data_IF_734505067244
#
_entry.id   IF_734505067244
#
_cell.length_a   1.000
_cell.length_b   1.000
_cell.length_c   1.000
_cell.angle_alpha   90.00
_cell.angle_beta   90.00
_cell.angle_gamma   90.00
#
_symmetry.space_group_name_H-M   'P 1'
#
loop_
_entity.id
_entity.type
_entity.pdbx_description
1 polymer ?
#
# COMPACT_ATOMS: atom_id res chain seq x y z
N UNK A 1 -0.87 2.82 -20.63
CA UNK A 1 -0.62 1.94 -19.94
C UNK A 1 -1.87 1.59 -18.70
N UNK A 2 -2.09 -0.13 -19.14
CA UNK A 2 -3.53 -0.47 -18.19
C UNK A 2 -2.65 -0.97 -16.82
N UNK A 3 -3.72 -0.12 -15.52
CA UNK A 3 -3.45 0.13 -14.48
C UNK A 3 -3.98 -0.29 -13.02
N UNK A 4 -3.55 -1.22 -12.26
CA UNK A 4 -4.24 -2.22 -11.09
C UNK A 4 -4.16 -1.89 -10.14
N UNK A 5 -4.76 -1.08 -9.32
CA UNK A 5 -4.68 -0.90 -7.88
C UNK A 5 -4.81 -1.82 -6.94
N UNK A 6 -3.67 -2.57 -6.33
CA UNK A 6 -3.65 -3.97 -5.38
C UNK A 6 -3.81 -3.14 -3.95
N UNK A 7 -4.57 -3.64 -3.68
CA UNK A 7 -4.77 -3.46 -1.54
C UNK A 7 -5.08 -4.61 -1.09
N UNK A 8 -5.29 -4.57 0.48
CA UNK A 8 -5.92 -5.75 1.07
C UNK A 8 -4.77 -5.31 3.29
N UNK A 9 -5.88 -6.04 3.41
CA UNK A 9 -5.71 -5.64 4.79
C UNK A 9 -4.53 -6.02 5.34
N UNK A 10 -4.06 -5.87 6.44
CA UNK A 10 -2.89 -5.70 7.24
C UNK A 10 -2.57 -7.22 7.32
N UNK A 11 -1.41 -7.95 6.92
CA UNK A 11 -1.32 -9.74 7.14
C UNK A 11 -1.79 -10.50 6.11
N UNK A 12 -2.77 -9.46 4.86
CA UNK A 12 -3.11 -10.39 3.57
C UNK A 12 -2.09 -10.76 2.70
N UNK A 13 -0.79 -10.34 2.50
CA UNK A 13 0.28 -10.69 2.18
C UNK A 13 0.48 -10.50 0.63
N UNK A 14 -0.31 -8.68 0.07
CA UNK A 14 0.04 -8.35 -0.38
C UNK A 14 1.68 -7.84 -1.17
N UNK A 15 2.22 -7.51 -0.47
CA UNK A 15 3.91 -7.40 -0.78
C UNK A 15 3.95 -9.05 -1.48
N UNK A 16 3.36 -10.22 -1.36
CA UNK A 16 3.93 -11.19 -1.70
C UNK A 16 3.54 -11.51 -3.21
N UNK A 17 2.14 -10.82 -3.38
CA UNK A 17 1.37 -11.13 -4.58
C UNK A 17 2.16 -10.07 -5.82
N UNK A 18 2.57 -9.13 -4.87
CA UNK A 18 3.40 -7.33 -5.85
C UNK A 18 4.20 -8.50 -6.42
N UNK A 19 5.43 -9.07 -5.40
CA UNK A 19 6.83 -9.37 -5.95
C UNK A 19 5.82 -10.90 -7.16
N UNK A 20 5.65 -11.45 -6.87
CA UNK A 20 5.08 -12.55 -7.92
C UNK A 20 4.46 -11.72 -9.57
N UNK A 21 3.86 -10.30 -9.21
CA UNK A 21 3.22 -9.58 -10.75
C UNK A 21 4.88 -9.11 -11.38
N UNK A 22 5.42 -8.56 -10.16
CA UNK A 22 6.75 -8.02 -10.71
C UNK A 22 7.97 -9.31 -11.32
N UNK A 23 7.93 -10.22 -10.95
CA UNK A 23 8.63 -11.33 -11.03
C UNK A 23 8.09 -11.77 -13.21
N UNK A 24 7.12 -11.49 -12.86
CA UNK A 24 6.45 -11.88 -14.45
C UNK A 24 6.33 -11.05 -15.29
N UNK A 25 7.06 -9.46 -14.90
CA UNK A 25 6.69 -8.30 -16.12
C UNK A 25 6.10 -7.15 -15.55
N UNK A 26 5.23 -7.25 -14.14
CA UNK A 26 4.50 -5.87 -14.13
C UNK A 26 5.87 -4.86 -13.44
N UNK A 27 5.46 -3.88 -14.53
CA UNK A 27 5.95 -2.60 -13.02
C UNK A 27 5.17 -2.09 -11.81
N UNK A 28 5.61 -1.92 -10.75
CA UNK A 28 5.16 -2.16 -9.46
C UNK A 28 5.42 -0.30 -9.20
N UNK A 29 4.79 0.50 -8.67
CA UNK A 29 4.65 1.22 -7.55
C UNK A 29 3.79 1.46 -6.69
N UNK A 30 4.72 1.56 -5.65
CA UNK A 30 4.45 0.89 -4.19
C UNK A 30 4.07 2.32 -3.62
N UNK A 31 3.39 2.86 -2.82
CA UNK A 31 2.73 3.95 -1.88
C UNK A 31 3.89 4.05 -0.77
N UNK A 32 3.65 2.74 -0.13
CA UNK A 32 4.46 2.42 0.90
C UNK A 32 5.96 2.70 0.68
N UNK A 33 6.40 2.47 -0.25
CA UNK A 33 7.90 2.58 -0.50
C UNK A 33 8.57 3.88 -0.51
N UNK A 34 8.05 4.61 -1.19
CA UNK A 34 7.60 5.65 -1.92
C UNK A 34 7.46 6.47 -0.30
N UNK A 35 6.71 6.75 0.28
CA UNK A 35 6.45 7.27 1.48
C UNK A 35 7.73 7.32 2.63
N UNK A 36 8.17 6.13 2.43
CA UNK A 36 9.59 5.62 3.61
C UNK A 36 10.44 6.47 2.78
N UNK A 37 11.17 6.60 1.16
CA UNK A 37 12.15 7.16 0.30
C UNK A 37 12.17 8.40 0.68
N UNK A 38 11.00 9.06 0.79
CA UNK A 38 10.68 10.36 0.89
C UNK A 38 10.59 10.86 2.24
N UNK A 39 10.84 10.40 3.02
CA UNK A 39 10.74 10.49 4.37
C UNK A 39 12.30 9.97 4.93
N UNK A 40 13.32 9.45 4.47
CA UNK A 40 14.65 9.16 4.95
C UNK A 40 15.44 10.01 5.25
N UNK A 41 16.64 9.90 5.25
CA UNK A 41 17.71 11.08 5.53
C UNK A 41 17.68 11.93 4.15
N UNK A 42 17.57 12.85 3.93
CA UNK A 42 18.16 13.77 2.12
C UNK A 42 16.74 13.28 1.96
N UNK A 43 15.33 12.75 1.95
CA UNK A 43 14.38 12.87 1.50
C UNK A 43 13.57 13.85 0.83
N UNK A 44 13.27 14.14 -0.04
CA UNK A 44 12.13 15.30 -0.78
C UNK A 44 11.12 15.49 0.21
N UNK A 45 10.61 15.10 1.35
CA UNK A 45 9.69 15.71 2.26
C UNK A 45 10.10 16.27 3.37
N UNK A 46 11.64 15.98 3.56
CA UNK A 46 11.81 16.40 4.83
C UNK A 46 12.41 17.65 5.02
N UNK A 47 12.81 18.28 4.26
CA UNK A 47 12.07 20.11 4.60
C UNK A 47 10.96 20.75 4.51
N UNK A 48 10.06 20.16 4.37
CA UNK A 48 8.72 20.66 4.19
C UNK A 48 8.20 19.57 6.10
N UNK A 49 8.73 18.80 6.34
CA UNK A 49 8.09 18.39 7.89
C UNK A 49 9.13 19.07 8.76
N UNK A 50 10.65 19.34 8.58
CA UNK A 50 10.63 20.09 9.41
C UNK A 50 9.90 21.43 9.47
N UNK A 51 10.02 22.30 8.22
CA UNK A 51 8.81 23.46 8.59
C UNK A 51 7.54 23.27 9.54
N UNK A 52 6.83 22.37 9.65
CA UNK A 52 5.62 22.39 10.02
C UNK A 52 5.76 21.71 11.49
N UNK A 53 7.02 20.79 11.78
CA UNK A 53 6.78 19.99 12.99
C UNK A 53 8.23 20.40 13.97
N UNK A 54 9.18 20.96 12.98
CA UNK A 54 10.46 21.11 14.01
C UNK A 54 11.42 20.40 13.98
N UNK A 55 12.30 20.21 14.47
CA UNK A 55 13.65 19.80 14.37
C UNK A 55 13.17 18.53 15.32
N UNK A 56 12.65 18.34 16.12
CA UNK A 56 12.40 17.08 17.09
C UNK A 56 11.43 15.98 15.92
N UNK A 57 11.10 16.53 14.73
CA UNK A 57 10.70 15.82 14.26
C UNK A 57 11.73 14.93 13.19
N UNK A 58 12.78 15.40 13.12
CA UNK A 58 13.91 14.62 12.26
C UNK A 58 14.80 13.63 13.59
N UNK A 59 15.45 12.60 12.87
CA UNK A 59 16.59 12.04 13.18
C UNK A 59 17.98 12.32 13.46
N UNK A 60 18.77 12.19 14.29
CA UNK A 60 20.14 12.60 14.01
C UNK A 60 20.82 12.47 13.01
N UNK A 61 20.31 11.96 11.89
CA UNK A 61 20.52 11.55 10.56
C UNK A 61 19.94 12.24 9.21
N UNK A 62 18.73 12.92 10.20
CA UNK A 62 18.01 13.75 9.10
C UNK A 62 16.95 13.16 8.30
N UNK A 63 16.42 12.00 8.45
CA UNK A 63 14.97 10.88 8.44
C UNK A 63 14.13 11.23 9.45
N UNK A 64 12.99 11.19 9.29
CA UNK A 64 11.91 11.67 10.20
C UNK A 64 12.00 10.59 11.21
N UNK A 65 11.73 11.15 12.33
CA UNK A 65 11.79 10.35 13.46
C UNK A 65 10.38 9.71 13.98
N UNK A 66 9.93 8.80 13.42
CA UNK A 66 8.58 7.92 13.28
C UNK A 66 7.75 8.03 14.72
N UNK A 67 9.10 7.34 15.59
CA UNK A 67 8.73 6.92 17.84
C UNK A 67 8.06 8.75 18.23
N UNK A 68 8.57 9.83 17.95
CA UNK A 68 8.14 10.84 18.11
C UNK A 68 6.69 11.25 17.17
N UNK A 69 6.89 11.31 15.64
CA UNK A 69 5.51 11.39 15.31
C UNK A 69 4.71 11.08 15.44
N UNK A 70 4.70 9.12 16.36
CA UNK A 70 3.50 8.63 16.55
C UNK A 70 3.37 9.24 17.69
N UNK A 71 4.03 8.94 18.83
CA UNK A 71 3.50 9.59 20.25
C UNK A 71 2.70 11.30 20.27
N UNK A 72 3.22 12.27 19.06
CA UNK A 72 2.33 13.47 18.80
C UNK A 72 1.38 13.04 17.94
N UNK A 73 0.87 12.33 16.73
CA UNK A 73 -0.21 11.82 16.39
C UNK A 73 -1.51 10.91 17.29
N UNK A 74 -0.78 10.68 18.46
CA UNK A 74 -1.27 9.78 19.45
C UNK A 74 -2.06 11.06 20.35
N UNK A 75 -1.54 12.05 21.01
CA UNK A 75 -1.31 12.81 22.10
C UNK A 75 -2.47 14.01 21.01
N UNK A 76 -2.11 14.29 19.85
CA UNK A 76 -3.09 15.27 19.33
C UNK A 76 -3.33 14.48 17.66
N UNK A 77 -4.51 14.72 17.92
CA UNK A 77 -5.38 13.85 16.19
C UNK A 77 -4.93 15.11 15.27
N UNK A 78 -4.52 16.44 15.89
CA UNK A 78 -4.34 17.35 14.52
C UNK A 78 -3.36 16.59 13.49
N UNK A 79 -2.04 16.59 14.44
CA UNK A 79 -0.78 16.09 13.87
C UNK A 79 -0.83 15.15 12.75
N UNK A 80 -1.54 14.09 12.81
CA UNK A 80 -2.20 13.20 11.55
C UNK A 80 -1.98 13.72 10.73
N UNK A 81 -3.34 14.84 11.14
CA UNK A 81 -4.21 15.33 9.62
C UNK A 81 -3.05 16.33 8.86
N UNK A 82 -2.27 17.40 9.76
CA UNK A 82 -1.13 18.04 9.49
C UNK A 82 0.14 17.50 8.82
N UNK A 83 0.43 16.13 8.80
CA UNK A 83 1.54 15.03 8.40
C UNK A 83 0.77 14.81 7.37
N UNK A 84 0.17 14.16 7.06
CA UNK A 84 -0.97 13.36 5.78
C UNK A 84 -0.77 15.14 4.40
N UNK A 85 -1.42 16.03 5.19
CA UNK A 85 -1.62 17.43 4.02
C UNK A 85 0.23 17.70 3.86
N UNK A 86 1.24 17.25 4.50
CA UNK A 86 2.44 17.79 3.89
C UNK A 86 2.89 16.60 3.07
N UNK A 87 2.71 15.79 3.10
CA UNK A 87 3.04 14.14 2.78
C UNK A 87 2.02 14.03 1.21
N UNK A 88 0.95 13.84 1.18
CA UNK A 88 0.37 13.54 0.41
C UNK A 88 0.20 14.06 -1.46
N UNK A 89 0.49 15.54 -1.24
CA UNK A 89 0.59 15.98 -2.47
C UNK A 89 2.43 15.45 -3.10
N UNK A 90 3.31 15.62 -2.13
CA UNK A 90 4.91 14.90 -2.46
C UNK A 90 4.65 13.09 -2.81
N UNK A 91 3.82 12.75 -2.11
CA UNK A 91 3.83 11.41 -2.74
C UNK A 91 3.21 11.33 -3.95
N UNK A 92 1.60 11.66 -4.23
CA UNK A 92 1.35 11.93 -5.18
C UNK A 92 1.95 12.21 -6.50
N UNK A 93 2.86 13.06 -6.37
CA UNK A 93 3.91 13.46 -7.29
C UNK A 93 4.76 12.61 -8.06
N UNK A 94 4.96 12.05 -6.53
CA UNK A 94 6.54 10.88 -7.22
C UNK A 94 5.93 9.23 -7.23
N UNK A 95 4.66 9.27 -7.28
CA UNK A 95 3.88 8.07 -7.89
C UNK A 95 3.37 8.34 -9.11
N UNK A 96 2.93 9.68 -9.63
CA UNK A 96 2.77 10.32 -11.31
C UNK A 96 4.38 9.75 -11.70
N UNK A 97 5.12 10.56 -11.18
CA UNK A 97 6.64 10.86 -11.91
C UNK A 97 7.14 9.04 -12.05
N UNK A 98 6.85 7.88 -11.14
CA UNK A 98 7.14 6.38 -11.73
C UNK A 98 5.85 6.11 -12.44
N UNK A 99 5.36 6.39 -12.00
CA UNK A 99 3.97 5.97 -13.08
C UNK A 99 4.09 6.08 -14.33
N UNK A 100 4.68 7.60 -15.30
CA UNK A 100 4.98 7.77 -16.08
C UNK A 100 6.45 7.17 -16.86
N UNK A 101 7.12 6.55 -15.97
CA UNK A 101 8.09 6.13 -16.58
C UNK A 101 8.20 4.46 -16.43
N UNK A 102 7.21 4.11 -16.41
CA UNK A 102 6.69 2.69 -15.98
C UNK A 102 6.98 2.04 -17.43
N UNK A 103 7.61 1.14 -17.58
CA UNK A 103 8.03 0.09 -18.94
C UNK A 103 7.67 -1.33 -19.03
N UNK A 104 6.61 -1.68 -18.12
CA UNK A 104 6.27 -3.29 -17.72
C UNK A 104 4.98 -3.10 -18.43
N UNK A 105 4.73 -4.46 -18.94
CA UNK A 105 3.56 -4.60 -19.67
C UNK A 105 1.96 -4.03 -18.93
N UNK A 106 2.04 -3.98 -17.66
CA UNK A 106 0.59 -3.31 -17.21
C UNK A 106 1.55 -2.30 -15.79
N UNK A 107 0.84 -1.45 -14.91
CA UNK A 107 1.05 -0.99 -14.00
C UNK A 107 0.35 -1.34 -12.86
N UNK A 108 1.03 -1.18 -11.38
CA UNK A 108 0.42 -2.14 -10.08
C UNK A 108 0.55 -1.00 -9.56
N UNK A 109 -0.12 -0.44 -8.65
CA UNK A 109 0.08 0.41 -7.92
C UNK A 109 -0.43 -0.53 -6.71
N UNK A 110 0.32 -0.36 -5.43
CA UNK A 110 0.59 -1.06 -4.48
C UNK A 110 0.10 -0.22 -3.24
N UNK A 111 -0.96 -0.24 -2.87
CA UNK A 111 -1.57 0.61 -1.64
C UNK A 111 -2.52 0.26 -0.84
N UNK A 112 -1.75 0.20 0.46
CA UNK A 112 -2.06 -0.41 1.75
C UNK A 112 -3.60 -0.41 1.76
N UNK A 113 -3.69 1.69 2.07
CA UNK A 113 -5.07 2.51 2.26
C UNK A 113 -5.88 2.66 0.64
N UNK A 114 -5.85 2.08 0.09
CA UNK A 114 -6.81 2.42 -1.20
C UNK A 114 -8.09 2.69 -1.41
N UNK A 115 -8.73 2.04 -0.15
CA UNK A 115 -10.05 2.16 0.29
C UNK A 115 -10.70 3.48 0.82
N UNK A 116 -9.98 3.68 2.06
CA UNK A 116 -9.77 4.59 2.84
C UNK A 116 -9.48 6.31 1.91
N UNK A 117 -8.97 6.07 0.49
CA UNK A 117 -8.37 6.49 -0.36
C UNK A 117 -8.95 6.83 -1.74
N UNK A 118 -10.30 6.05 -1.74
CA UNK A 118 -10.93 5.41 -2.96
C UNK A 118 -11.13 6.55 -3.88
N UNK A 119 -11.68 7.48 -3.28
CA UNK A 119 -12.02 8.31 -4.29
C UNK A 119 -10.83 9.45 -4.95
N UNK A 120 -9.52 9.05 -4.34
CA UNK A 120 -8.08 9.64 -5.27
C UNK A 120 -7.71 8.53 -6.12
N UNK A 121 -8.29 7.02 -5.97
CA UNK A 121 -7.79 6.41 -6.76
C UNK A 121 -8.48 5.75 -7.61
N UNK A 122 -9.64 6.11 -7.56
CA UNK A 122 -10.88 5.38 -8.54
C UNK A 122 -11.01 5.36 -10.07
N UNK A 123 -10.45 7.26 -10.21
CA UNK A 123 -10.05 7.74 -11.58
C UNK A 123 -8.48 7.38 -12.14
N UNK A 124 -8.01 6.87 -11.05
CA UNK A 124 -5.97 6.34 -11.56
C UNK A 124 -5.76 4.99 -11.70
N UNK A 125 -6.95 4.19 -11.15
CA UNK A 125 -6.76 2.52 -11.69
C UNK A 125 -7.55 2.22 -12.77
N UNK A 126 -7.48 1.15 -13.87
CA UNK A 126 -8.32 0.71 -14.09
C UNK A 126 -9.17 -0.56 -13.49
N UNK A 127 -8.88 -1.20 -12.90
CA UNK A 127 -9.06 -2.49 -12.16
C UNK A 127 -8.61 -2.51 -10.69
N UNK A 128 -8.98 -2.88 -9.59
CA UNK A 128 -9.00 -2.43 -8.07
C UNK A 128 -9.02 -4.07 -8.12
N UNK A 129 -7.94 -4.75 -7.41
CA UNK A 129 -7.49 -5.99 -6.92
C UNK A 129 -7.21 -6.28 -5.41
N UNK A 130 -7.93 -7.07 -4.92
CA UNK A 130 -7.60 -7.37 -3.23
C UNK A 130 -7.46 -8.31 -3.34
N UNK A 131 -6.33 -8.69 -2.27
CA UNK A 131 -5.90 -9.67 -1.31
C UNK A 131 -6.43 -10.14 -0.16
N UNK A 132 -7.28 -10.53 -0.09
CA UNK A 132 -8.24 -11.42 0.73
C UNK A 132 -7.94 -12.68 1.65
N UNK A 133 -7.86 -11.84 3.02
CA UNK A 133 -7.24 -13.09 3.90
C UNK A 133 -8.44 -12.86 5.40
N UNK A 134 -8.43 -14.47 5.80
CA UNK A 134 -9.36 -14.27 6.94
C UNK A 134 -8.63 -13.46 8.47
N UNK A 135 -9.79 -12.81 8.75
CA UNK A 135 -9.59 -11.77 10.04
C UNK A 135 -7.97 -12.61 11.42
N UNK A 136 -8.49 -14.08 11.70
CA UNK A 136 -7.60 -15.03 11.98
C UNK A 136 -6.37 -15.12 11.33
N UNK A 137 -5.95 -15.53 10.19
CA UNK A 137 -4.99 -15.32 9.21
C UNK A 137 -4.12 -14.28 9.18
N UNK A 138 -5.38 -13.20 9.55
CA UNK A 138 -4.19 -11.82 9.54
C UNK A 138 -3.35 -11.85 10.86
N UNK A 139 -4.13 -11.77 11.88
CA UNK A 139 -3.25 -12.05 13.07
C UNK A 139 -2.09 -12.71 13.17
N UNK A 140 -2.41 -14.08 13.15
CA UNK A 140 -0.99 -15.24 13.13
C UNK A 140 -0.19 -14.84 12.43
N UNK A 141 -0.23 -14.27 11.05
CA UNK A 141 1.24 -13.92 10.40
C UNK A 141 1.47 -12.52 10.89
N UNK A 142 0.27 -11.73 11.36
CA UNK A 142 1.44 -9.95 11.88
C UNK A 142 1.81 -10.49 13.19
N UNK A 143 1.54 -11.37 13.87
CA UNK A 143 2.09 -11.66 15.68
C UNK A 143 3.13 -12.44 15.39
N UNK A 144 3.76 -13.43 14.21
CA UNK A 144 4.46 -14.03 13.97
C UNK A 144 5.85 -13.11 12.99
N UNK A 145 5.74 -12.19 12.54
CA UNK A 145 6.93 -11.15 11.88
C UNK A 145 6.80 -9.98 12.81
N UNK A 146 6.16 -9.52 13.52
CA UNK A 146 6.34 -8.15 14.22
C UNK A 146 6.59 -7.95 15.72
N UNK A 147 5.86 -8.96 16.37
CA UNK A 147 6.09 -9.45 17.69
C UNK A 147 4.84 -8.81 18.42
N UNK A 148 3.91 -7.95 17.84
CA UNK A 148 2.85 -7.41 18.61
C UNK A 148 1.54 -8.26 18.96
N UNK A 149 1.52 -7.93 20.20
CA UNK A 149 0.25 -8.52 20.61
C UNK A 149 -1.24 -7.97 20.08
N UNK A 150 -2.07 -9.67 19.42
CA UNK A 150 -3.47 -9.87 19.14
C UNK A 150 -4.17 -8.27 19.68
N UNK A 151 -4.02 -7.92 20.98
CA UNK A 151 -5.50 -6.95 20.70
C UNK A 151 -4.44 -5.68 20.00
N UNK A 152 -3.10 -5.40 20.37
CA UNK A 152 -2.33 -4.40 19.30
C UNK A 152 -3.02 -4.69 17.52
N UNK A 153 -2.77 -5.66 17.08
CA UNK A 153 -3.18 -6.20 16.19
C UNK A 153 -4.93 -5.92 15.36
N UNK A 154 -5.78 -6.17 16.54
CA UNK A 154 -7.13 -6.26 16.25
C UNK A 154 -7.12 -4.83 16.33
N UNK A 155 -6.37 -3.59 17.32
CA UNK A 155 -6.71 -2.19 16.74
C UNK A 155 -6.31 -1.50 15.62
N UNK A 156 -5.08 -2.14 15.19
CA UNK A 156 -4.66 -2.21 13.57
C UNK A 156 -5.63 -2.09 12.47
N UNK A 157 -6.20 -3.57 12.94
CA UNK A 157 -7.30 -3.61 11.56
C UNK A 157 -8.87 -2.95 11.80
N UNK A 158 -9.09 -2.59 12.83
CA UNK A 158 -10.13 -1.71 12.78
C UNK A 158 -9.89 -0.43 12.50
N UNK A 159 -8.71 0.02 12.95
CA UNK A 159 -8.37 1.47 12.05
C UNK A 159 -8.28 1.37 10.27
N UNK A 160 -8.48 0.03 9.91
CA UNK A 160 -8.81 -0.05 8.16
C UNK A 160 -9.86 -0.27 7.58
N UNK A 161 -10.59 0.26 6.67
CA UNK A 161 -11.57 -0.36 6.00
C UNK A 161 -12.15 -1.83 6.35
N UNK A 162 -13.58 -2.22 6.61
CA UNK A 162 -14.20 -3.15 7.19
C UNK A 162 -13.53 -4.68 5.85
N UNK A 163 -13.31 -5.75 6.10
CA UNK A 163 -12.86 -6.49 4.56
C UNK A 163 -14.26 -6.32 3.59
N UNK A 164 -15.46 -6.69 4.01
CA UNK A 164 -16.93 -6.12 3.19
C UNK A 164 -16.88 -5.40 2.30
N UNK A 165 -16.10 -4.16 2.68
CA UNK A 165 -15.78 -2.61 2.06
C UNK A 165 -14.66 -3.05 1.58
N UNK A 166 -13.95 -3.76 1.61
CA UNK A 166 -12.89 -3.92 0.59
C UNK A 166 -13.43 -4.81 -0.48
N UNK A 167 -14.23 -5.97 -0.14
CA UNK A 167 -14.65 -6.77 -0.98
C UNK A 167 -15.71 -5.61 -2.14
N UNK A 168 -16.14 -5.20 -1.85
CA UNK A 168 -17.09 -4.35 -2.67
C UNK A 168 -17.18 -3.13 -3.72
N UNK A 169 -15.49 -3.46 -3.24
CA UNK A 169 -15.70 -2.31 -4.48
C UNK A 169 -14.19 -3.16 -5.50
N UNK A 170 -13.84 -4.57 -5.29
CA UNK A 170 -13.17 -5.54 -5.75
C UNK A 170 -13.56 -5.18 -7.16
N UNK A 171 -12.51 -5.29 -8.37
CA UNK A 171 -13.11 -6.04 -9.62
C UNK A 171 -12.62 -7.52 -9.61
N UNK A 172 -11.28 -7.35 -9.05
CA UNK A 172 -10.83 -8.73 -9.06
C UNK A 172 -10.10 -9.20 -7.32
N UNK A 173 -10.07 -10.48 -7.11
CA UNK A 173 -9.89 -11.06 -5.79
C UNK A 173 -8.92 -11.67 -5.89
N UNK A 174 -8.04 -11.93 -5.30
CA UNK A 174 -6.85 -13.09 -4.58
C UNK A 174 -7.24 -13.37 -3.05
N UNK A 175 -7.54 -15.25 -3.03
CA UNK A 175 -7.54 -15.45 -1.55
C UNK A 175 -6.54 -15.80 -1.33
N UNK A 176 -5.70 -15.20 0.20
CA UNK A 176 -4.73 -15.87 0.91
C UNK A 176 -4.65 -15.90 1.64
N UNK A 177 -5.71 -17.05 2.64
CA UNK A 177 -6.55 -17.35 3.91
C UNK A 177 -5.61 -18.64 4.13
N UNK A 178 -5.80 -18.76 5.12
CA UNK A 178 -5.41 -19.97 6.41
C UNK A 178 -5.04 -21.27 5.81
N UNK A 179 -5.77 -21.39 4.44
CA UNK A 179 -5.61 -22.79 3.99
C UNK A 179 -5.38 -22.60 2.33
N UNK A 180 -4.83 -21.27 1.87
CA UNK A 180 -4.18 -20.89 0.57
C UNK A 180 -2.64 -21.52 0.55
N UNK A 181 -2.27 -22.09 -0.05
CA UNK A 181 -1.01 -23.08 -0.32
C UNK A 181 -0.04 -21.71 -1.15
N UNK A 182 0.98 -21.64 -1.13
CA UNK A 182 1.87 -20.82 -1.71
C UNK A 182 1.55 -21.46 -3.30
N UNK A 183 1.38 -22.47 -3.58
CA UNK A 183 1.22 -22.64 -4.89
C UNK A 183 -0.10 -22.69 -5.59
N UNK A 184 -1.32 -22.23 -4.11
CA UNK A 184 -2.80 -22.11 -4.33
C UNK A 184 -2.38 -20.45 -5.21
N UNK A 185 -1.92 -19.76 -3.96
CA UNK A 185 -1.66 -18.14 -4.28
C UNK A 185 -1.09 -18.13 -5.51
N UNK A 186 -0.10 -18.45 -6.11
CA UNK A 186 0.79 -18.44 -7.07
C UNK A 186 -0.12 -19.04 -8.18
N UNK A 187 -0.94 -19.29 -8.35
CA UNK A 187 -1.57 -19.71 -9.75
C UNK A 187 -2.97 -19.12 -9.86
N UNK A 188 -3.80 -18.37 -8.51
CA UNK A 188 -4.96 -17.07 -8.54
C UNK A 188 -4.03 -15.90 -9.25
N UNK A 189 -2.85 -15.84 -9.00
CA UNK A 189 -1.89 -14.52 -8.98
C UNK A 189 -1.98 -14.93 -10.86
N UNK A 190 -1.30 -16.03 -10.72
CA UNK A 190 -0.83 -16.02 -12.59
C UNK A 190 -2.15 -16.29 -13.58
N UNK A 191 -3.15 -16.59 -12.95
CA UNK A 191 -4.64 -16.47 -13.56
C UNK A 191 -4.82 -15.01 -13.54
N UNK A 192 -4.91 -14.37 -12.49
CA UNK A 192 -5.30 -12.29 -12.36
C UNK A 192 -4.05 -12.22 -13.55
N UNK A 193 -3.53 -12.11 -13.97
CA UNK A 193 -1.86 -11.30 -14.40
C UNK A 193 -2.19 -11.98 -15.54
N UNK A 194 -2.02 -13.14 -16.40
CA UNK A 194 -2.65 -13.47 -17.38
C UNK A 194 -3.91 -12.94 -18.62
N UNK A 195 -4.88 -12.28 -17.33
CA UNK A 195 -5.85 -11.73 -17.68
C UNK A 195 -5.53 -10.10 -17.76
N UNK A 196 -4.96 -9.75 -16.57
CA UNK A 196 -4.61 -7.78 -16.92
C UNK A 196 -3.34 -8.02 -18.02
N UNK A 197 -2.88 -9.05 -18.57
CA UNK A 197 -2.05 -8.63 -19.66
C UNK A 197 -3.05 -8.60 -21.16
N UNK A 198 -4.24 -9.75 -21.21
CA UNK A 198 -4.99 -9.37 -22.28
C UNK A 198 -5.80 -8.23 -22.31
N UNK A 199 -6.19 -7.66 -20.58
CA UNK A 199 -6.69 -6.39 -21.16
C UNK A 199 -5.83 -5.27 -21.52
N UNK A 200 -4.62 -5.12 -20.87
CA UNK A 200 -3.59 -4.10 -21.51
C UNK A 200 -3.14 -4.30 -22.85
N UNK A 201 -3.39 -5.40 -23.17
CA UNK A 201 -3.11 -5.38 -25.13
C UNK A 201 -4.44 -4.42 -25.76
N UNK A 202 -5.79 -4.63 -25.51
CA UNK A 202 -7.10 -3.94 -25.93
C UNK A 202 -7.02 -2.59 -25.41
N UNK A 203 -6.63 -2.05 -24.31
CA UNK A 203 -6.55 -0.38 -23.97
C UNK A 203 -5.45 -0.16 -24.43
N UNK A 204 -4.45 -0.64 -24.89
CA UNK A 204 -3.87 0.24 -26.20
C UNK A 204 -3.55 0.27 -27.23
N UNK A 205 -4.69 0.54 -27.73
CA UNK A 205 -5.29 0.30 -29.44
C UNK A 205 -5.69 1.64 -29.38
#
# INVERSE_FOLDING_TARGET
MFKIGLTGGIGSGKSRVADMLAEWGATLVDTDEIARALTAAGGAAMPAIEAEFGTQALTSDGALNREWMRERAFSDPDTRLRLEAVLHPIITEETRRQAAAAAGSYLVFVVPLLVESLARWRGRVDRICVVDCDPDTQVARVQARSGLTEPAIRRIMAAQAARETRLDIADDVITNDGATSPEQLRAQARILHDRWLALAATTGR
#
